data_IF_762234385513
#
_entry.id   IF_762234385513
#
_cell.length_a   1.000
_cell.length_b   1.000
_cell.length_c   1.000
_cell.angle_alpha   90.00
_cell.angle_beta   90.00
_cell.angle_gamma   90.00
#
_symmetry.space_group_name_H-M   'P 1'
#
loop_
_entity.id
_entity.type
_entity.pdbx_description
1 polymer ?
#
# COMPACT_ATOMS: atom_id res chain seq x y z
N UNK A 1 31.89 -19.74 25.31
CA UNK A 1 32.31 -18.43 24.64
C UNK A 1 30.81 -18.59 23.14
N UNK A 2 29.96 -17.40 23.61
CA UNK A 2 28.97 -17.48 22.92
C UNK A 2 29.28 -17.45 20.90
N UNK A 3 29.20 -18.11 20.10
CA UNK A 3 29.66 -17.90 18.95
C UNK A 3 29.25 -16.55 18.22
N UNK A 4 30.61 -15.62 17.71
CA UNK A 4 29.96 -14.31 17.72
C UNK A 4 29.51 -14.70 15.97
N UNK A 5 29.78 -15.62 15.29
CA UNK A 5 29.08 -15.95 14.33
C UNK A 5 27.23 -16.11 14.50
N UNK A 6 27.27 -16.36 15.54
CA UNK A 6 25.46 -16.79 15.62
C UNK A 6 24.72 -15.51 16.27
N UNK A 7 25.14 -14.55 16.82
CA UNK A 7 24.99 -13.43 17.62
C UNK A 7 24.72 -12.65 15.69
N UNK A 8 25.35 -12.47 15.34
CA UNK A 8 25.49 -11.63 13.92
C UNK A 8 24.86 -12.33 13.37
N UNK A 9 24.65 -13.41 12.83
CA UNK A 9 23.50 -14.15 12.65
C UNK A 9 21.83 -13.64 12.66
N UNK A 10 21.31 -13.85 14.21
CA UNK A 10 20.66 -13.71 14.75
C UNK A 10 20.25 -12.36 14.54
N UNK A 11 21.11 -11.08 14.31
CA UNK A 11 20.91 -9.68 14.14
C UNK A 11 21.06 -9.59 12.90
N UNK A 12 21.56 -10.21 12.17
CA UNK A 12 20.98 -9.69 10.92
C UNK A 12 19.84 -10.66 10.04
N UNK A 13 19.47 -11.37 10.99
CA UNK A 13 17.73 -12.18 10.70
C UNK A 13 16.97 -11.37 11.24
N UNK A 14 16.92 -10.64 12.15
CA UNK A 14 16.39 -9.53 13.31
C UNK A 14 16.28 -8.24 12.14
N UNK A 15 17.15 -8.21 11.34
CA UNK A 15 17.02 -6.68 10.53
C UNK A 15 15.92 -7.03 9.07
N UNK A 16 16.31 -8.21 8.44
CA UNK A 16 16.12 -8.79 7.39
C UNK A 16 14.36 -9.00 7.39
N UNK A 17 14.18 -9.13 8.94
CA UNK A 17 12.46 -9.96 8.98
C UNK A 17 11.97 -8.15 9.31
N UNK A 18 12.14 -7.41 10.45
CA UNK A 18 12.34 -5.82 10.60
C UNK A 18 11.94 -4.66 9.36
N UNK A 19 12.65 -4.82 8.90
CA UNK A 19 12.95 -4.30 7.20
C UNK A 19 11.78 -4.65 6.63
N UNK A 20 11.29 -5.98 6.23
CA UNK A 20 10.60 -6.67 5.36
C UNK A 20 9.03 -6.31 5.90
N UNK A 21 8.79 -6.07 7.52
CA UNK A 21 7.77 -5.78 8.04
C UNK A 21 7.05 -4.60 8.42
N UNK A 22 8.31 -3.60 8.45
CA UNK A 22 8.24 -2.31 7.92
C UNK A 22 7.48 -1.96 6.72
N UNK A 23 7.87 -2.63 5.92
CA UNK A 23 7.44 -2.23 4.51
C UNK A 23 6.09 -2.76 4.07
N UNK A 24 5.37 -4.18 4.43
CA UNK A 24 4.19 -4.34 4.24
C UNK A 24 3.58 -3.64 5.11
N UNK A 25 3.94 -3.11 6.16
CA UNK A 25 3.28 -2.67 7.64
C UNK A 25 2.99 -1.16 6.73
N UNK A 26 3.67 -1.03 6.28
CA UNK A 26 3.38 0.55 5.31
C UNK A 26 2.35 0.15 3.87
N UNK A 27 2.56 -0.73 3.45
CA UNK A 27 1.97 -1.20 2.68
C UNK A 27 0.13 -0.93 3.26
N UNK A 28 0.65 -1.98 3.76
CA UNK A 28 -1.31 -1.77 4.94
C UNK A 28 -1.73 -0.87 5.16
N UNK A 29 -1.12 0.00 5.83
CA UNK A 29 -1.34 1.70 6.30
C UNK A 29 -1.35 2.31 5.07
N UNK A 30 -1.08 2.48 3.86
CA UNK A 30 -1.42 3.18 2.98
C UNK A 30 -3.10 2.60 2.17
N UNK A 31 -3.24 1.59 1.98
CA UNK A 31 -4.49 0.91 1.57
C UNK A 31 -5.52 1.64 2.20
N UNK A 32 -5.30 1.13 3.72
CA UNK A 32 -6.87 2.10 4.45
C UNK A 32 -6.78 3.33 4.42
N UNK A 33 -5.58 3.83 4.17
CA UNK A 33 -6.02 5.72 3.96
C UNK A 33 -6.64 5.82 2.76
N UNK A 34 -6.02 5.19 1.54
CA UNK A 34 -6.57 4.86 0.64
C UNK A 34 -7.55 4.68 0.08
N UNK A 35 -8.76 3.84 0.72
CA UNK A 35 -10.16 3.44 0.69
C UNK A 35 -10.75 4.66 1.57
N UNK A 36 -10.50 5.40 2.35
CA UNK A 36 -11.16 6.42 2.77
C UNK A 36 -11.02 8.25 2.09
N UNK A 37 -10.20 7.84 0.72
CA UNK A 37 -10.16 8.96 0.45
C UNK A 37 -10.72 9.17 -1.38
N UNK A 38 -11.48 7.96 -1.31
CA UNK A 38 -12.50 7.56 -2.76
C UNK A 38 -13.64 8.17 -2.54
N UNK A 39 -14.36 8.01 -1.29
CA UNK A 39 -15.40 8.19 -1.40
C UNK A 39 -16.56 7.28 -2.30
N UNK A 40 -16.71 6.00 -1.99
CA UNK A 40 -17.25 5.04 -2.84
C UNK A 40 -18.43 5.26 -2.09
N UNK A 41 -19.46 4.86 -3.00
CA UNK A 41 -20.92 4.94 -2.55
C UNK A 41 -21.71 3.96 -1.53
N UNK A 42 -21.83 4.58 -0.36
CA UNK A 42 -22.54 4.18 1.07
C UNK A 42 -23.82 2.30 0.65
N UNK A 43 -23.71 2.92 -0.18
CA UNK A 43 -24.67 0.81 -0.46
C UNK A 43 -23.32 0.13 -1.14
N UNK A 44 -22.48 0.37 -1.86
CA UNK A 44 -20.90 -0.57 -2.31
C UNK A 44 -20.30 -0.25 -0.76
N UNK A 45 -20.14 0.69 0.06
CA UNK A 45 -19.52 0.86 1.24
C UNK A 45 -20.47 0.27 2.48
N UNK A 46 -21.65 -0.25 2.19
CA UNK A 46 -22.06 -1.44 3.15
C UNK A 46 -21.50 -2.54 3.43
N UNK A 47 -21.04 -3.33 2.14
CA UNK A 47 -20.25 -4.27 1.55
C UNK A 47 -18.38 -4.05 1.73
N UNK A 48 -18.34 -2.84 1.30
CA UNK A 48 -17.02 -2.89 1.48
C UNK A 48 -16.07 -2.01 3.02
N UNK A 49 -17.31 -1.09 3.64
CA UNK A 49 -17.12 -0.81 4.79
C UNK A 49 -16.67 -1.69 6.02
N UNK A 50 -16.58 -3.41 5.53
CA UNK A 50 -16.61 -4.58 6.51
C UNK A 50 -15.19 -4.14 7.14
N UNK A 51 -14.56 -3.32 7.14
CA UNK A 51 -13.07 -3.23 7.73
C UNK A 51 -12.28 -4.03 7.14
N UNK A 52 -12.56 -4.92 6.04
CA UNK A 52 -11.60 -6.26 6.00
C UNK A 52 -11.10 -6.69 4.09
N UNK A 53 -11.81 -5.45 3.37
CA UNK A 53 -11.64 -6.40 2.21
C UNK A 53 -10.26 -6.76 1.69
N UNK A 54 -9.27 -5.37 1.33
CA UNK A 54 -8.19 -5.83 0.61
C UNK A 54 -7.14 -7.24 2.32
N UNK A 55 -8.03 -6.89 3.21
CA UNK A 55 -7.49 -8.23 4.11
C UNK A 55 -8.12 -9.35 4.03
N UNK A 56 -9.49 -9.36 3.40
CA UNK A 56 -10.49 -10.87 3.00
C UNK A 56 -9.77 -11.22 1.42
N UNK A 57 -9.78 -10.36 0.58
CA UNK A 57 -9.18 -10.87 -0.48
C UNK A 57 -7.97 -11.39 -0.35
N UNK A 58 -7.15 -10.63 0.05
CA UNK A 58 -5.69 -11.22 0.20
C UNK A 58 -5.60 -12.05 1.40
N UNK A 59 -6.39 -12.56 2.04
CA UNK A 59 -5.96 -13.53 3.32
C UNK A 59 -6.13 -14.98 3.28
N UNK A 60 -7.60 -15.44 2.38
CA UNK A 60 -7.78 -16.64 1.63
C UNK A 60 -6.30 -16.88 0.77
N UNK A 61 -6.07 -15.68 -0.27
CA UNK A 61 -4.86 -15.75 -1.20
C UNK A 61 -3.54 -15.94 -0.04
N UNK A 62 -3.31 -15.14 1.11
CA UNK A 62 -2.20 -15.26 1.72
C UNK A 62 -1.92 -16.91 2.63
N UNK A 63 -3.39 -17.52 2.82
CA UNK A 63 -3.40 -18.38 3.69
C UNK A 63 -3.74 -19.62 2.46
N UNK A 64 -4.00 -19.33 1.22
CA UNK A 64 -3.22 -20.65 0.24
C UNK A 64 -1.95 -20.76 -0.03
N UNK A 65 -1.18 -19.49 0.11
CA UNK A 65 0.27 -19.51 -0.46
C UNK A 65 0.90 -20.22 0.74
N UNK A 66 0.64 -20.04 2.29
CA UNK A 66 1.15 -20.26 3.44
C UNK A 66 0.97 -21.81 3.44
N UNK A 67 -0.17 -22.40 3.23
CA UNK A 67 -0.79 -23.64 3.00
C UNK A 67 0.45 -24.31 2.09
N UNK A 68 0.47 -23.57 0.77
CA UNK A 68 1.15 -24.22 -0.27
C UNK A 68 2.75 -24.10 -0.08
N UNK A 69 3.39 -23.45 0.59
CA UNK A 69 4.60 -22.41 0.66
C UNK A 69 5.16 -23.75 1.87
N UNK A 70 4.61 -24.37 3.10
CA UNK A 70 4.57 -24.98 3.98
C UNK A 70 4.42 -26.66 3.41
N UNK A 71 3.64 -27.07 2.42
CA UNK A 71 3.83 -28.17 1.60
C UNK A 71 4.74 -28.08 0.98
N UNK A 72 5.13 -27.40 0.18
CA UNK A 72 6.18 -27.28 -0.77
C UNK A 72 7.50 -27.62 0.40
N UNK A 73 7.74 -26.90 1.26
CA UNK A 73 9.32 -27.31 2.17
C UNK A 73 8.50 -28.67 3.22
N UNK A 74 7.90 -28.83 3.41
CA UNK A 74 7.85 -30.26 3.66
C UNK A 74 7.80 -31.76 3.23
N UNK A 75 6.95 -31.61 1.69
CA UNK A 75 7.30 -33.10 0.48
C UNK A 75 8.62 -32.55 0.55
N UNK A 76 9.71 -31.29 0.13
CA UNK A 76 11.02 -31.68 -0.38
C UNK A 76 11.62 -31.98 0.56
N UNK A 77 11.62 -32.13 1.95
CA UNK A 77 12.46 -32.62 2.56
C UNK A 77 13.80 -31.31 2.58
N UNK A 78 13.45 -29.68 2.52
CA UNK A 78 14.05 -28.70 2.01
C UNK A 78 15.03 -28.65 2.76
N UNK A 79 16.57 -28.30 2.48
CA UNK A 79 17.15 -27.75 3.87
C UNK A 79 17.37 -26.36 4.03
N UNK A 80 17.94 -25.62 5.33
CA UNK A 80 18.20 -24.41 5.55
C UNK A 80 18.55 -23.53 4.61
N UNK A 81 19.49 -23.72 4.09
CA UNK A 81 20.52 -23.29 3.01
C UNK A 81 19.48 -22.96 1.86
N UNK A 82 19.08 -23.97 1.54
CA UNK A 82 18.03 -23.90 0.17
C UNK A 82 16.83 -23.49 0.36
N UNK A 83 15.94 -23.30 1.52
CA UNK A 83 14.77 -22.97 1.84
C UNK A 83 15.30 -21.39 2.45
N UNK A 84 16.51 -21.07 2.83
CA UNK A 84 16.84 -19.30 2.65
C UNK A 84 17.18 -18.89 0.98
N UNK A 85 17.88 -19.53 -0.12
CA UNK A 85 17.68 -19.84 -1.03
C UNK A 85 16.58 -19.00 -1.80
N UNK A 86 15.95 -20.18 -1.75
CA UNK A 86 14.06 -20.15 -2.71
C UNK A 86 13.43 -18.73 -1.43
N UNK A 87 13.73 -18.53 -0.60
CA UNK A 87 13.04 -17.49 0.28
C UNK A 87 13.37 -16.16 -0.59
N UNK A 88 14.78 -16.00 -0.77
CA UNK A 88 15.23 -14.82 -1.22
C UNK A 88 14.92 -14.25 -2.75
N UNK A 89 15.02 -15.31 -3.73
CA UNK A 89 15.15 -15.62 -4.76
C UNK A 89 13.63 -14.98 -4.90
N UNK A 90 12.52 -16.01 -4.21
CA UNK A 90 10.87 -15.75 -4.27
C UNK A 90 11.07 -14.33 -3.93
N UNK A 91 11.03 -13.59 -2.54
CA UNK A 91 11.20 -12.00 -1.84
C UNK A 91 11.64 -11.08 -3.26
N UNK A 92 12.71 -12.05 -4.03
CA UNK A 92 12.84 -10.32 -5.42
C UNK A 92 12.18 -10.43 -5.99
N UNK A 93 11.40 -11.71 -6.57
CA UNK A 93 10.79 -11.71 -7.80
C UNK A 93 9.63 -10.69 -7.20
N UNK A 94 9.14 -10.83 -6.17
CA UNK A 94 8.01 -10.01 -5.57
C UNK A 94 8.12 -8.68 -5.39
N UNK A 95 9.60 -8.26 -5.06
CA UNK A 95 10.43 -7.01 -5.30
C UNK A 95 10.31 -6.34 -6.77
N UNK A 96 10.33 -6.95 -7.29
CA UNK A 96 10.61 -6.85 -8.97
C UNK A 96 9.33 -6.43 -9.52
N UNK A 97 8.42 -7.32 -9.72
CA UNK A 97 6.66 -7.01 -9.68
C UNK A 97 6.04 -6.28 -8.86
N UNK A 98 6.40 -5.92 -7.82
CA UNK A 98 6.27 -4.50 -7.09
C UNK A 98 6.29 -3.03 -7.80
N UNK A 99 7.30 -2.67 -8.76
CA UNK A 99 7.74 -1.94 -9.79
C UNK A 99 6.79 -1.47 -10.73
N UNK A 100 6.47 -2.54 -10.96
CA UNK A 100 5.36 -2.83 -11.90
C UNK A 100 3.65 -2.31 -11.51
N UNK A 101 3.88 -2.23 -10.50
CA UNK A 101 2.80 -1.19 -9.57
C UNK A 101 2.99 0.53 -9.92
N UNK A 102 3.67 0.97 -10.14
CA UNK A 102 4.34 2.44 -10.40
C UNK A 102 3.77 2.87 -11.51
N UNK A 103 3.25 1.83 -12.94
CA UNK A 103 2.33 1.93 -14.16
C UNK A 103 1.19 2.06 -13.82
N UNK A 104 0.86 1.44 -12.92
CA UNK A 104 -0.63 1.36 -12.51
C UNK A 104 -1.79 2.29 -11.87
N UNK A 105 -0.82 3.43 -11.37
CA UNK A 105 -1.21 4.71 -10.86
C UNK A 105 -2.06 5.84 -11.66
N UNK A 106 -3.38 6.08 -11.44
CA UNK A 106 -4.43 6.91 -12.39
C UNK A 106 -3.84 8.27 -11.63
N UNK A 107 -3.65 9.56 -12.96
CA UNK A 107 -4.51 10.62 -12.55
C UNK A 107 -5.40 11.23 -12.02
N UNK A 108 -5.64 11.65 -10.94
CA UNK A 108 -6.50 12.23 -10.35
C UNK A 108 -7.08 13.24 -11.22
N UNK A 109 -8.94 13.51 -10.55
CA UNK A 109 -9.87 13.54 -11.19
C UNK A 109 -9.59 15.53 -10.74
N UNK A 110 -9.59 16.60 -11.67
CA UNK A 110 -9.49 18.03 -11.68
C UNK A 110 -10.61 18.45 -10.77
N UNK A 111 -10.02 19.12 -9.58
CA UNK A 111 -11.00 20.02 -8.88
C UNK A 111 -10.40 21.49 -9.34
N UNK A 112 -11.30 22.10 -9.17
CA UNK A 112 -11.08 23.88 -9.13
C UNK A 112 -10.91 24.36 -7.49
N UNK A 113 -9.57 25.19 -7.69
CA UNK A 113 -9.13 26.17 -6.89
C UNK A 113 -8.26 24.76 -5.63
N UNK A 114 -8.13 23.59 -6.04
CA UNK A 114 -7.15 22.86 -5.49
C UNK A 114 -5.99 22.28 -5.99
N UNK A 115 -6.49 21.52 -7.34
CA UNK A 115 -5.74 20.54 -8.13
C UNK A 115 -4.93 21.43 -9.90
N UNK A 116 -6.18 22.81 -10.19
CA UNK A 116 -6.86 23.51 -11.28
C UNK A 116 -6.86 24.87 -10.71
N UNK A 117 -7.27 25.84 -11.47
CA UNK A 117 -7.51 27.09 -11.43
C UNK A 117 -8.79 26.88 -12.03
N UNK A 118 -9.50 28.23 -11.73
CA UNK A 118 -11.23 27.94 -12.11
C UNK A 118 -10.98 28.23 -13.91
N UNK A 119 -9.99 29.03 -14.12
CA UNK A 119 -9.13 28.92 -15.44
C UNK A 119 -9.21 27.42 -16.49
N UNK A 120 -8.63 26.09 -15.78
CA UNK A 120 -7.95 25.44 -16.33
C UNK A 120 -7.03 24.94 -16.04
N UNK A 121 -5.94 26.23 -15.89
CA UNK A 121 -4.76 26.17 -15.43
C UNK A 121 -4.68 25.23 -14.08
N UNK A 122 -3.28 24.11 -14.54
CA UNK A 122 -2.64 23.31 -13.34
C UNK A 122 -2.36 24.18 -12.51
N UNK A 123 -2.39 24.49 -11.26
CA UNK A 123 -2.07 25.08 -10.44
C UNK A 123 -2.64 24.19 -8.95
N UNK A 124 -1.64 23.79 -7.96
CA UNK A 124 -1.99 22.86 -6.94
C UNK A 124 -1.91 24.04 -5.78
N UNK A 125 -3.11 24.54 -4.76
CA UNK A 125 -3.60 25.48 -3.90
C UNK A 125 -3.54 24.80 -2.61
N UNK A 126 -3.00 25.16 -1.58
CA UNK A 126 -3.69 24.67 -0.34
C UNK A 126 -4.28 25.35 0.78
N UNK A 127 -4.32 27.08 -0.50
CA UNK A 127 -4.62 27.77 0.71
C UNK A 127 -6.67 27.25 0.40
N UNK A 128 -7.65 27.94 1.76
CA UNK A 128 -8.71 28.06 1.39
C UNK A 128 -9.14 29.56 0.46
N UNK A 129 -8.57 30.42 0.36
CA UNK A 129 -8.90 31.44 -0.66
C UNK A 129 -9.09 31.23 -2.08
N UNK A 130 -8.56 30.51 -2.27
CA UNK A 130 -8.15 30.25 -3.88
C UNK A 130 -9.56 29.08 -4.19
N UNK A 131 -10.21 28.35 -3.43
CA UNK A 131 -11.79 28.25 -3.59
C UNK A 131 -12.52 29.24 -4.08
N UNK A 132 -12.26 30.26 -3.87
CA UNK A 132 -13.19 31.42 -4.02
C UNK A 132 -12.46 32.32 -5.49
N UNK A 133 -13.36 32.84 -6.33
CA UNK A 133 -13.40 32.93 -7.82
C UNK A 133 -14.38 34.24 -8.04
N UNK A 134 -14.08 34.96 -9.01
CA UNK A 134 -14.92 36.15 -9.20
C UNK A 134 -16.28 35.87 -9.83
N UNK A 135 -16.49 34.18 -10.06
CA UNK A 135 -17.64 33.68 -10.62
C UNK A 135 -18.47 33.48 -9.47
N UNK A 136 -17.75 32.85 -8.05
CA UNK A 136 -18.71 32.63 -7.16
C UNK A 136 -18.50 33.53 -6.01
N UNK A 137 -17.72 34.70 -5.60
CA UNK A 137 -17.77 35.92 -4.80
C UNK A 137 -18.87 35.77 -4.37
N UNK A 138 -20.21 36.48 -5.21
CA UNK A 138 -21.24 36.66 -5.27
C UNK A 138 -22.15 35.72 -4.01
N UNK A 139 -21.51 35.04 -3.67
CA UNK A 139 -22.18 33.94 -2.75
C UNK A 139 -21.83 33.50 -1.58
N UNK A 140 -22.27 33.82 -0.47
CA UNK A 140 -21.21 33.50 0.62
C UNK A 140 -21.17 31.80 1.15
N UNK A 141 -20.52 31.61 0.02
CA UNK A 141 -20.22 29.85 -0.03
C UNK A 141 -19.25 29.45 1.00
N UNK A 142 -19.96 28.58 1.61
CA UNK A 142 -19.15 27.90 2.78
C UNK A 142 -18.11 27.26 2.33
N UNK A 143 -16.78 27.36 2.64
CA UNK A 143 -15.43 26.47 2.08
C UNK A 143 -15.33 25.81 2.61
N UNK A 144 -15.94 25.28 3.44
CA UNK A 144 -15.58 24.09 4.49
C UNK A 144 -16.69 22.90 4.33
N UNK A 145 -17.42 23.02 3.07
CA UNK A 145 -18.35 21.83 2.84
C UNK A 145 -17.97 21.03 1.58
N UNK A 146 -18.23 20.04 1.39
CA UNK A 146 -17.53 19.08 0.79
C UNK A 146 -19.00 18.17 -0.03
N UNK A 147 -19.26 18.58 -0.99
CA UNK A 147 -20.23 18.45 -1.96
C UNK A 147 -20.01 18.03 -3.59
N UNK A 148 -19.04 17.52 -3.63
CA UNK A 148 -18.47 17.41 -5.43
C UNK A 148 -19.64 17.65 -6.80
N UNK A 149 -19.43 18.29 -7.31
CA UNK A 149 -19.96 18.27 -8.63
C UNK A 149 -19.43 18.19 -9.98
N UNK A 150 -20.06 18.05 -10.55
CA UNK A 150 -19.26 17.80 -11.97
C UNK A 150 -19.64 18.71 -13.19
N UNK A 151 -18.85 19.57 -13.17
CA UNK A 151 -19.57 20.90 -14.39
C UNK A 151 -19.38 19.63 -15.91
N UNK A 152 -20.17 20.30 -16.86
CA UNK A 152 -20.21 19.51 -18.36
C UNK A 152 -18.75 20.08 -19.04
N UNK A 153 -17.94 20.88 -17.70
CA UNK A 153 -16.50 21.51 -18.97
C UNK A 153 -15.81 20.13 -18.57
N UNK A 154 -15.95 18.83 -17.43
CA UNK A 154 -15.19 18.37 -17.45
C UNK A 154 -14.28 18.30 -16.18
N UNK A 155 -14.44 19.74 -15.04
CA UNK A 155 -14.13 19.61 -14.02
C UNK A 155 -15.04 19.86 -12.68
N UNK A 156 -14.46 19.09 -11.36
CA UNK A 156 -15.11 19.06 -10.38
C UNK A 156 -14.71 20.50 -9.49
N UNK A 157 -16.07 20.77 -8.97
CA UNK A 157 -15.98 22.13 -7.89
C UNK A 157 -16.81 21.34 -6.55
N UNK A 158 -15.68 21.68 -5.63
CA UNK A 158 -15.96 21.08 -4.05
C UNK A 158 -17.44 21.62 -3.67
N UNK A 159 -18.44 22.31 -4.44
CA UNK A 159 -19.36 22.27 -3.70
C UNK A 159 -20.75 23.08 -5.07
N UNK A 160 -21.97 22.39 -5.37
CA UNK A 160 -23.04 23.23 -6.43
C UNK A 160 -22.32 25.15 -6.29
N UNK A 161 -22.37 25.21 -4.89
CA UNK A 161 -22.44 26.80 -4.68
C UNK A 161 -21.01 27.49 -5.11
N UNK A 162 -19.83 27.06 -4.59
CA UNK A 162 -18.59 27.18 -5.41
C UNK A 162 -18.44 27.12 -6.78
N UNK A 163 -19.18 26.08 -7.48
CA UNK A 163 -19.28 26.27 -8.95
C UNK A 163 -20.09 27.65 -9.25
N UNK A 164 -20.69 27.92 -8.71
CA UNK A 164 -21.96 29.06 -9.29
C UNK A 164 -22.99 28.70 -9.67
N UNK A 165 -23.48 27.68 -9.50
CA UNK A 165 -24.82 27.40 -9.97
C UNK A 165 -26.19 27.79 -9.21
N UNK A 166 -26.91 28.45 -9.93
CA UNK A 166 -28.15 29.25 -9.22
C UNK A 166 -29.65 28.08 -9.14
N UNK A 167 -29.57 27.00 -10.00
CA UNK A 167 -31.13 26.49 -9.98
C UNK A 167 -30.39 24.87 -9.63
N UNK A 168 -31.04 23.82 -9.31
CA UNK A 168 -31.37 22.26 -9.07
C UNK A 168 -32.42 22.02 -9.28
N UNK A 169 -32.38 21.03 -10.46
CA UNK A 169 -33.80 20.06 -11.28
C UNK A 169 -33.61 18.68 -10.65
N UNK A 170 -34.12 17.77 -10.52
CA UNK A 170 -34.06 16.29 -10.36
C UNK A 170 -33.76 16.29 -8.44
N UNK A 171 -33.95 14.88 -8.36
CA UNK A 171 -33.93 14.26 -6.82
C UNK A 171 -33.08 12.70 -6.70
N UNK A 172 -32.37 13.17 -5.66
CA UNK A 172 -30.96 12.01 -5.52
C UNK A 172 -30.37 11.96 -6.54
N UNK A 173 -29.57 11.10 -7.36
CA UNK A 173 -28.50 10.95 -7.91
C UNK A 173 -28.78 10.92 -9.24
N UNK A 174 -29.71 11.94 -9.89
CA UNK A 174 -29.90 12.11 -11.01
C UNK A 174 -30.86 13.98 -10.68
N UNK A 175 -29.95 14.40 -10.20
CA UNK A 175 -29.72 15.57 -9.34
C UNK A 175 -28.74 16.62 -10.55
N UNK A 176 -29.59 17.66 -11.30
CA UNK A 176 -28.61 18.47 -12.31
C UNK A 176 -28.91 19.88 -11.66
N UNK A 177 -27.34 20.83 -11.54
CA UNK A 177 -27.25 22.25 -11.37
C UNK A 177 -27.50 23.12 -12.09
N UNK A 178 -28.32 23.78 -12.69
CA UNK A 178 -27.91 24.63 -13.47
C UNK A 178 -27.75 26.18 -13.64
N UNK A 179 -27.17 26.90 -14.35
CA UNK A 179 -26.66 28.48 -14.66
C UNK A 179 -25.42 28.50 -13.43
N UNK A 180 -24.77 27.86 -14.08
CA UNK A 180 -23.36 27.61 -13.12
C UNK A 180 -21.98 28.83 -13.48
N UNK A 181 -21.85 30.01 -12.98
CA UNK A 181 -21.67 30.87 -13.49
C UNK A 181 -19.86 30.62 -13.71
N UNK A 182 -18.94 29.47 -12.80
CA UNK A 182 -18.01 29.32 -13.01
C UNK A 182 -17.74 28.01 -13.22
N UNK A 183 -18.39 27.15 -14.10
CA UNK A 183 -18.18 26.26 -15.34
C UNK A 183 -18.01 27.32 -16.54
N UNK A 184 -18.54 28.67 -16.68
CA UNK A 184 -18.69 29.20 -17.49
C UNK A 184 -17.11 29.77 -18.14
N UNK A 185 -16.80 30.15 -16.65
CA UNK A 185 -15.49 31.11 -16.74
C UNK A 185 -14.67 30.36 -17.23
N UNK A 186 -14.30 28.95 -17.53
CA UNK A 186 -12.99 28.63 -17.79
C UNK A 186 -12.65 28.03 -19.67
N UNK A 187 -13.66 29.48 -20.15
CA UNK A 187 -13.82 29.47 -21.57
C UNK A 187 -14.24 28.33 -22.23
N UNK A 188 -15.27 27.90 -21.61
CA UNK A 188 -15.75 26.80 -21.97
C UNK A 188 -17.22 27.17 -22.82
N UNK A 189 -17.73 27.32 -24.16
CA UNK A 189 -18.74 27.73 -24.70
C UNK A 189 -20.02 27.30 -24.70
N UNK A 190 -20.59 26.54 -23.91
CA UNK A 190 -22.23 25.89 -24.10
C UNK A 190 -23.04 26.43 -23.30
N UNK A 191 -24.33 26.47 -24.78
CA UNK A 191 -25.07 27.42 -23.87
C UNK A 191 -25.78 27.01 -23.15
N UNK A 192 -25.66 25.62 -22.67
CA UNK A 192 -26.30 25.15 -21.45
C UNK A 192 -25.38 24.60 -20.24
N UNK A 193 -25.29 25.81 -19.46
CA UNK A 193 -23.80 25.52 -18.38
C UNK A 193 -24.80 24.61 -17.05
N UNK A 194 -24.05 23.43 -17.13
CA UNK A 194 -24.35 22.83 -15.82
C UNK A 194 -23.70 21.66 -15.55
N UNK A 195 -24.19 21.30 -13.89
CA UNK A 195 -23.29 20.42 -13.22
C UNK A 195 -24.04 19.28 -12.96
N UNK A 196 -23.39 18.04 -12.31
CA UNK A 196 -24.25 17.05 -12.04
C UNK A 196 -23.21 16.50 -10.85
N UNK A 197 -24.44 16.24 -9.65
CA UNK A 197 -24.01 15.73 -8.29
C UNK A 197 -22.83 14.56 -8.77
N UNK A 198 -21.71 14.53 -7.97
CA UNK A 198 -20.56 13.57 -8.00
C UNK A 198 -19.32 14.48 -8.65
N UNK A 199 -18.18 13.13 -8.64
CA UNK A 199 -16.81 13.75 -9.23
C UNK A 199 -17.07 13.66 -10.56
N UNK A 200 -16.16 14.43 -11.50
CA UNK A 200 -15.67 13.81 -12.96
C UNK A 200 -15.38 12.94 -13.21
N UNK A 201 -15.66 11.51 -13.75
CA UNK A 201 -15.36 10.41 -13.75
C UNK A 201 -13.53 10.39 -14.70
N UNK A 202 -12.74 10.03 -14.07
CA UNK A 202 -11.25 10.25 -14.81
C UNK A 202 -11.31 9.81 -16.09
N UNK A 203 -10.40 10.14 -16.68
CA UNK A 203 -10.05 9.21 -17.72
C UNK A 203 -10.23 7.56 -18.30
N UNK A 204 -11.46 7.38 -19.19
CA UNK A 204 -12.31 5.91 -19.59
C UNK A 204 -10.98 4.87 -19.07
N UNK A 205 -9.47 5.30 -19.30
CA UNK A 205 -8.36 4.25 -18.81
C UNK A 205 -8.24 3.78 -17.45
N UNK A 206 -8.34 5.02 -16.48
CA UNK A 206 -8.40 4.54 -15.13
C UNK A 206 -9.05 3.11 -14.39
N UNK A 207 -10.22 2.58 -14.77
CA UNK A 207 -11.07 2.08 -14.25
C UNK A 207 -10.39 0.63 -15.11
N UNK A 208 -9.91 0.43 -16.13
CA UNK A 208 -9.04 -0.51 -16.51
C UNK A 208 -7.61 -0.87 -15.76
N UNK A 209 -6.66 0.25 -15.11
CA UNK A 209 -5.72 0.49 -14.66
C UNK A 209 -5.81 0.07 -12.95
N UNK A 210 -6.97 0.67 -12.78
CA UNK A 210 -7.83 0.18 -11.09
C UNK A 210 -8.02 -1.52 -10.88
N UNK A 211 -8.48 -2.31 -11.77
CA UNK A 211 -8.56 -3.78 -12.14
C UNK A 211 -6.83 -4.22 -12.19
N UNK A 212 -6.43 -3.54 -13.06
CA UNK A 212 -4.46 -4.42 -12.92
C UNK A 212 -4.16 -4.48 -11.76
N UNK A 213 -4.37 -2.78 -11.54
CA UNK A 213 -3.37 -2.73 -9.83
C UNK A 213 -4.38 -3.94 -8.58
N UNK A 214 -4.96 -3.93 -9.01
CA UNK A 214 -5.84 -5.15 -8.26
C UNK A 214 -5.67 -6.17 -8.47
N UNK A 215 -5.22 -6.56 -9.43
CA UNK A 215 -4.72 -8.18 -9.95
C UNK A 215 -3.81 -8.33 -9.40
N UNK A 216 -2.76 -7.29 -9.84
CA UNK A 216 -1.34 -6.97 -9.67
C UNK A 216 -0.85 -7.27 -7.76
N UNK A 217 -1.80 -6.52 -7.23
CA UNK A 217 -1.70 -6.82 -5.90
C UNK A 217 -2.25 -8.65 -5.18
N UNK A 218 -3.19 -8.81 -5.69
CA UNK A 218 -3.39 -10.51 -5.72
C UNK A 218 -2.33 -11.33 -5.64
N UNK A 219 -1.32 -10.91 -7.03
CA UNK A 219 -0.34 -11.94 -7.57
C UNK A 219 0.73 -11.52 -6.74
N UNK A 220 1.06 -10.53 -6.58
CA UNK A 220 2.33 -9.93 -5.40
C UNK A 220 1.64 -10.40 -4.19
N UNK A 221 0.74 -10.92 -3.13
CA UNK A 221 0.29 -11.38 -2.26
C UNK A 221 0.45 -12.80 -2.01
N UNK A 222 0.15 -13.58 -2.82
CA UNK A 222 0.64 -15.20 -3.32
C UNK A 222 1.89 -15.07 -2.91
N UNK A 223 3.22 -14.53 -4.14
CA UNK A 223 4.19 -14.46 -4.09
C UNK A 223 4.90 -14.19 -2.79
N UNK A 224 4.74 -12.96 -1.82
CA UNK A 224 4.67 -12.85 -0.60
C UNK A 224 4.59 -14.01 0.40
N UNK A 225 3.11 -14.32 0.23
CA UNK A 225 3.02 -15.45 0.98
C UNK A 225 4.35 -16.95 1.11
N UNK A 226 4.45 -17.58 -0.49
CA UNK A 226 5.19 -18.75 -0.44
C UNK A 226 6.66 -18.04 -0.27
N UNK A 227 7.39 -16.91 -0.20
CA UNK A 227 8.27 -16.60 0.50
C UNK A 227 8.66 -16.52 1.77
N UNK A 228 7.49 -16.14 2.41
CA UNK A 228 7.60 -16.18 4.04
C UNK A 228 7.48 -17.24 4.75
N UNK A 229 6.82 -18.20 4.48
CA UNK A 229 7.02 -19.34 4.65
C UNK A 229 8.70 -20.21 4.92
N UNK A 230 9.70 -20.75 3.60
CA UNK A 230 10.89 -20.49 3.89
C UNK A 230 11.72 -19.54 5.06
N UNK A 231 11.44 -18.58 4.67
CA UNK A 231 11.87 -17.32 5.50
C UNK A 231 11.52 -17.73 6.95
N UNK A 232 11.03 -17.91 7.34
CA UNK A 232 9.88 -18.17 8.82
C UNK A 232 10.61 -20.17 9.44
N UNK A 233 11.00 -20.84 8.34
CA UNK A 233 11.64 -21.94 8.48
C UNK A 233 13.33 -21.76 9.13
N UNK A 234 13.66 -20.53 7.92
CA UNK A 234 15.31 -20.48 8.28
C UNK A 234 15.37 -20.16 9.76
N UNK A 235 14.36 -18.88 9.79
CA UNK A 235 14.20 -18.83 11.36
C UNK A 235 14.19 -19.95 12.80
N UNK A 236 13.02 -20.64 12.92
CA UNK A 236 12.91 -22.05 13.57
C UNK A 236 13.78 -23.03 13.37
N UNK A 237 14.43 -22.97 12.36
CA UNK A 237 15.27 -24.38 12.07
C UNK A 237 16.63 -23.84 12.44
N UNK A 238 17.42 -22.41 13.08
CA UNK A 238 18.16 -21.84 13.30
C UNK A 238 18.33 -21.77 14.88
N UNK A 239 17.27 -22.21 15.70
CA UNK A 239 16.90 -21.99 16.84
C UNK A 239 17.11 -23.45 17.66
N UNK A 240 17.62 -23.38 18.63
CA UNK A 240 17.58 -24.38 19.43
C UNK A 240 16.41 -25.02 19.86
N UNK A 241 16.09 -26.28 20.27
CA UNK A 241 14.77 -26.75 19.92
C UNK A 241 13.76 -26.16 21.54
N UNK A 242 14.60 -26.27 22.65
CA UNK A 242 14.40 -25.32 23.87
C UNK A 242 14.22 -23.66 23.30
N UNK A 243 14.56 -23.22 22.62
CA UNK A 243 14.61 -21.87 22.32
C UNK A 243 13.44 -21.28 21.27
N UNK A 244 13.10 -22.14 20.37
CA UNK A 244 12.00 -21.65 19.80
C UNK A 244 11.16 -21.03 20.21
N UNK A 245 10.18 -21.19 20.79
CA UNK A 245 8.94 -20.94 21.12
C UNK A 245 9.37 -19.40 21.72
N UNK A 246 10.13 -18.89 22.19
CA UNK A 246 10.88 -17.74 22.80
C UNK A 246 11.08 -17.04 21.94
N UNK A 247 11.99 -17.75 20.42
CA UNK A 247 12.55 -16.95 19.36
C UNK A 247 11.75 -16.14 18.48
N UNK A 248 10.71 -17.24 18.16
CA UNK A 248 9.26 -16.61 17.52
C UNK A 248 8.81 -15.48 18.53
N UNK A 249 8.55 -15.94 19.55
CA UNK A 249 7.91 -14.64 20.52
C UNK A 249 8.69 -13.51 20.54
N UNK A 250 9.71 -13.14 20.69
CA UNK A 250 10.68 -12.09 20.30
C UNK A 250 10.70 -11.31 18.67
N UNK A 251 10.62 -12.15 18.19
CA UNK A 251 10.51 -12.27 17.01
C UNK A 251 9.08 -11.01 16.59
N UNK A 252 7.97 -11.67 16.71
CA UNK A 252 6.65 -11.26 16.65
C UNK A 252 6.13 -10.02 17.30
N UNK A 253 7.14 -9.87 18.51
CA UNK A 253 6.82 -8.51 19.38
C UNK A 253 7.93 -7.75 19.19
N UNK A 254 9.15 -7.61 18.47
CA UNK A 254 9.94 -6.69 17.69
C UNK A 254 9.55 -6.39 16.04
N UNK A 255 8.86 -7.43 15.70
CA UNK A 255 8.06 -6.80 14.78
C UNK A 255 6.92 -6.38 14.77
N UNK A 256 6.36 -6.50 15.68
CA UNK A 256 4.70 -5.34 16.02
C UNK A 256 5.48 -4.01 16.71
N UNK A 257 6.38 -4.11 17.84
CA UNK A 257 7.18 -2.85 18.64
C UNK A 257 7.46 -1.87 17.00
N UNK A 258 8.60 -2.41 16.37
CA UNK A 258 9.71 -1.34 15.28
C UNK A 258 8.68 -1.00 14.31
N UNK A 259 7.52 -2.10 13.64
CA UNK A 259 7.19 -1.55 12.17
C UNK A 259 5.56 -1.59 12.53
N UNK A 260 5.19 -2.51 13.13
CA UNK A 260 3.61 -2.91 13.23
C UNK A 260 2.98 -1.65 13.80
N UNK A 261 2.86 -1.58 14.87
CA UNK A 261 2.14 -0.62 15.40
C UNK A 261 3.21 1.48 15.24
N UNK A 262 4.32 1.69 14.88
CA UNK A 262 4.68 2.71 14.84
C UNK A 262 4.17 3.12 12.94
N UNK A 263 4.35 2.26 12.07
CA UNK A 263 3.59 2.09 10.44
C UNK A 263 2.99 3.25 10.59
N UNK A 264 1.21 2.66 10.78
CA UNK A 264 0.21 3.28 10.46
C UNK A 264 -0.09 4.65 11.29
N UNK A 265 0.71 4.76 12.32
CA UNK A 265 0.91 6.03 13.58
C UNK A 265 1.54 7.08 12.35
N UNK A 266 3.27 6.53 12.10
CA UNK A 266 3.91 8.05 11.15
C UNK A 266 3.03 8.20 9.92
N UNK A 267 2.75 7.10 9.27
CA UNK A 267 2.17 7.41 8.12
C UNK A 267 1.33 7.93 7.73
N UNK A 268 0.43 7.32 8.90
CA UNK A 268 -1.09 8.50 8.97
C UNK A 268 -1.00 9.85 9.06
N UNK A 269 0.26 10.34 9.77
CA UNK A 269 0.54 11.62 9.79
C UNK A 269 0.98 12.10 8.34
N UNK A 270 1.88 11.30 8.25
CA UNK A 270 2.77 11.95 6.69
C UNK A 270 1.74 12.20 5.79
N UNK A 271 0.81 11.06 5.39
CA UNK A 271 -0.29 11.56 4.94
C UNK A 271 -1.21 12.44 4.92
N UNK A 272 -1.12 12.94 6.07
CA UNK A 272 -2.66 14.31 6.25
C UNK A 272 -1.34 15.69 6.24
N UNK A 273 -0.29 15.78 6.23
CA UNK A 273 0.41 16.74 5.86
C UNK A 273 0.44 17.15 4.46
N UNK A 274 -0.04 15.97 3.28
CA UNK A 274 -0.54 16.26 2.20
C UNK A 274 -2.05 16.97 1.71
N UNK A 275 -2.34 16.97 2.75
CA UNK A 275 -3.96 17.02 2.43
C UNK A 275 -4.27 18.59 1.92
N UNK A 276 -4.82 18.43 0.72
CA UNK A 276 -5.17 19.78 0.32
C UNK A 276 -6.92 20.38 0.87
N UNK A 277 -7.43 19.68 1.60
CA UNK A 277 -8.97 19.88 2.23
C UNK A 277 -9.40 18.90 3.20
N UNK A 278 -9.65 19.73 4.28
CA UNK A 278 -9.60 19.07 6.03
C UNK A 278 -11.23 19.50 5.53
N UNK A 279 -12.03 17.94 6.33
CA UNK A 279 -13.33 18.37 6.65
C UNK A 279 -13.60 18.93 7.66
N UNK A 280 -14.93 19.37 7.80
CA UNK A 280 -15.49 20.18 9.04
C UNK A 280 -16.05 18.91 10.00
N UNK A 281 -16.04 19.21 11.15
CA UNK A 281 -17.07 18.11 12.42
C UNK A 281 -18.06 19.15 12.12
N UNK A 282 -19.44 18.67 12.34
CA UNK A 282 -20.51 18.97 13.32
C UNK A 282 -20.43 20.17 14.58
N UNK A 283 -19.46 19.85 15.44
CA UNK A 283 -19.37 20.21 16.48
C UNK A 283 -18.30 21.50 16.49
N UNK A 284 -17.68 21.97 15.00
CA UNK A 284 -17.11 22.75 14.91
C UNK A 284 -15.09 22.10 15.22
N UNK A 285 -14.02 22.82 14.28
CA UNK A 285 -12.81 22.02 13.78
C UNK A 285 -12.76 21.11 12.79
N UNK A 286 -11.55 21.17 12.64
CA UNK A 286 -11.02 20.04 11.19
C UNK A 286 -11.58 18.56 11.72
N UNK A 287 -11.96 18.04 10.87
CA UNK A 287 -12.14 16.45 10.19
C UNK A 287 -11.55 15.92 9.27
N UNK A 288 -11.44 14.82 9.61
CA UNK A 288 -11.04 14.15 8.09
C UNK A 288 -10.80 14.52 7.20
N UNK A 289 -9.26 14.69 6.47
CA UNK A 289 -9.19 15.58 5.37
C UNK A 289 -10.11 14.58 3.76
N UNK A 290 -10.21 15.20 3.21
CA UNK A 290 -11.28 15.03 2.17
C UNK A 290 -10.61 14.80 0.67
N UNK A 291 -9.25 15.73 0.52
CA UNK A 291 -8.77 15.22 -0.48
C UNK A 291 -7.18 15.62 -0.17
N UNK A 292 -6.31 15.27 -0.67
CA UNK A 292 -4.85 14.94 -0.40
C UNK A 292 -4.09 15.70 -2.01
N UNK A 293 -2.85 16.04 -1.77
CA UNK A 293 -1.97 16.10 -3.06
C UNK A 293 -1.45 15.25 -3.40
N UNK A 294 -2.02 14.87 -4.35
CA UNK A 294 -1.50 13.30 -5.52
C UNK A 294 -0.69 14.04 -6.05
N UNK A 295 -0.23 14.77 -6.10
CA UNK A 295 1.25 15.35 -7.28
C UNK A 295 2.02 13.80 -8.11
N UNK A 296 1.77 13.18 -8.77
CA UNK A 296 2.25 12.24 -9.60
C UNK A 296 3.46 11.95 -9.48
N UNK A 297 4.55 13.03 -8.77
CA UNK A 297 5.93 12.22 -8.38
C UNK A 297 6.05 12.09 -7.08
N UNK A 298 5.04 13.52 -6.12
CA UNK A 298 5.19 12.73 -4.82
C UNK A 298 4.51 11.94 -4.14
N UNK A 299 3.62 11.51 -4.87
CA UNK A 299 2.70 10.59 -4.48
C UNK A 299 3.70 9.25 -5.09
N UNK A 300 3.96 8.88 -6.18
CA UNK A 300 4.60 7.56 -6.53
C UNK A 300 5.45 7.58 -5.29
N UNK A 301 6.39 8.42 -5.41
CA UNK A 301 8.08 8.56 -4.23
C UNK A 301 7.45 8.54 -3.14
N UNK A 302 6.34 8.75 -2.08
CA UNK A 302 6.12 8.46 -0.96
C UNK A 302 5.38 7.00 -1.01
N UNK A 303 4.28 6.62 -1.70
CA UNK A 303 3.51 5.47 -1.86
C UNK A 303 4.20 4.33 -2.16
N UNK A 304 4.80 4.47 -3.17
CA UNK A 304 5.91 3.05 -3.64
C UNK A 304 6.89 3.41 -3.32
N UNK A 305 7.89 4.44 -3.94
CA UNK A 305 9.15 4.56 -3.34
C UNK A 305 9.87 4.45 -2.04
N UNK A 306 8.88 4.95 -1.02
CA UNK A 306 9.66 4.77 0.47
C UNK A 306 9.44 3.13 0.73
N UNK A 307 8.87 1.91 0.63
CA UNK A 307 8.27 0.66 0.88
C UNK A 307 9.61 0.09 -0.32
N UNK A 308 9.60 0.61 -1.36
CA UNK A 308 11.05 0.01 -2.28
C UNK A 308 12.00 0.18 -1.38
N UNK A 309 12.43 1.59 -1.56
CA UNK A 309 13.69 1.41 -0.59
C UNK A 309 14.08 0.97 0.85
N UNK A 310 12.63 0.91 1.84
CA UNK A 310 13.07 -0.18 3.17
C UNK A 310 13.15 -1.52 2.92
N UNK A 311 12.25 -2.25 1.63
CA UNK A 311 12.57 -3.23 1.19
C UNK A 311 13.94 -3.51 0.88
N UNK A 312 14.65 -2.82 -0.21
CA UNK A 312 16.30 -2.79 -1.24
C UNK A 312 17.01 -2.89 0.33
N UNK A 313 16.87 -2.05 1.07
CA UNK A 313 17.98 -2.58 2.13
C UNK A 313 17.82 -3.14 2.97
N UNK A 314 16.43 -4.08 3.20
CA UNK A 314 16.41 -5.43 3.63
C UNK A 314 17.02 -7.04 3.30
N UNK A 315 17.19 -6.06 1.59
CA UNK A 315 18.33 -7.93 0.95
C UNK A 315 19.37 -7.58 1.69
N UNK A 316 20.20 -6.27 2.09
CA UNK A 316 21.96 -6.28 2.58
C UNK A 316 22.06 -7.29 3.81
N UNK A 317 20.73 -8.04 4.62
CA UNK A 317 21.40 -8.69 5.94
C UNK A 317 20.92 -10.20 5.36
N UNK A 318 19.93 -9.98 4.10
CA UNK A 318 19.63 -11.06 3.70
C UNK A 318 20.09 -11.83 2.89
N UNK A 319 21.51 -11.31 2.08
CA UNK A 319 22.69 -11.88 1.68
C UNK A 319 23.63 -12.15 2.48
N UNK A 320 23.99 -11.24 3.56
CA UNK A 320 24.80 -11.43 4.61
C UNK A 320 24.34 -12.98 5.26
N UNK A 321 23.06 -13.49 5.23
CA UNK A 321 22.36 -14.61 6.06
C UNK A 321 22.95 -15.87 5.03
N UNK A 322 22.71 -15.39 3.64
CA UNK A 322 22.82 -16.38 2.64
C UNK A 322 24.37 -16.90 2.94
N UNK A 323 25.02 -16.12 2.55
CA UNK A 323 26.81 -16.16 2.80
C UNK A 323 27.19 -16.89 3.64
N UNK A 324 26.44 -17.01 5.48
CA UNK A 324 27.28 -17.45 6.16
C UNK A 324 26.28 -18.73 6.48
N UNK A 325 25.16 -19.39 5.51
CA UNK A 325 24.50 -20.33 5.60
C UNK A 325 25.29 -21.42 4.39
N UNK A 326 25.66 -20.50 3.28
CA UNK A 326 26.59 -21.12 1.96
C UNK A 326 27.55 -21.47 2.57
N UNK A 327 28.51 -20.71 3.85
CA UNK A 327 29.78 -20.77 4.28
C UNK A 327 29.58 -22.57 4.79
N UNK A 328 28.50 -22.58 5.91
CA UNK A 328 28.07 -23.46 6.70
C UNK A 328 27.93 -24.74 6.20
N UNK A 329 26.86 -24.88 5.16
CA UNK A 329 26.52 -25.66 4.20
C UNK A 329 27.82 -26.97 3.57
N UNK A 330 28.64 -25.42 3.23
CA UNK A 330 29.75 -26.28 2.38
C UNK A 330 30.84 -26.82 3.30
N UNK A 331 30.66 -26.51 4.81
CA UNK A 331 31.52 -26.44 5.95
C UNK A 331 31.07 -28.17 6.29
N UNK A 332 29.70 -28.36 6.54
CA UNK A 332 29.31 -29.63 6.82
C UNK A 332 29.27 -30.50 5.68
N UNK A 333 29.09 -30.29 4.47
CA UNK A 333 29.74 -31.24 3.24
C UNK A 333 31.06 -31.87 3.10
N UNK A 334 32.01 -30.72 3.60
CA UNK A 334 33.04 -31.47 3.62
C UNK A 334 34.12 -32.38 5.02
N UNK A 335 33.10 -31.48 5.96
CA UNK A 335 32.97 -32.88 7.27
C UNK A 335 32.41 -34.22 6.75
N UNK A 336 31.36 -34.39 5.93
CA UNK A 336 30.61 -35.88 6.13
C UNK A 336 31.59 -36.67 4.32
N UNK A 337 32.19 -36.03 3.98
CA UNK A 337 33.06 -36.33 3.08
C UNK A 337 34.18 -36.88 3.53
N UNK A 338 34.50 -36.32 4.73
CA UNK A 338 36.03 -36.63 5.03
C UNK A 338 36.02 -37.68 6.67
N UNK A 339 34.38 -38.04 6.43
CA UNK A 339 34.13 -39.02 7.68
C UNK A 339 34.36 -40.52 7.19
N UNK A 340 34.59 -41.12 7.92
CA UNK A 340 34.74 -42.77 7.67
C UNK A 340 33.88 -43.48 7.50
N UNK A 341 33.71 -44.07 6.62
CA UNK A 341 33.13 -44.40 5.36
C UNK A 341 31.75 -45.42 6.30
N UNK A 342 32.35 -45.69 7.61
CA UNK A 342 31.35 -46.56 8.73
C UNK A 342 29.72 -45.68 9.00
N UNK A 343 29.92 -44.11 8.83
CA UNK A 343 28.91 -43.37 9.48
C UNK A 343 28.14 -43.12 8.49
N UNK A 344 28.90 -43.29 7.05
CA UNK A 344 28.08 -42.71 6.09
C UNK A 344 26.51 -43.60 5.01
N UNK A 345 27.10 -44.91 5.98
CA UNK A 345 25.79 -45.91 5.56
C UNK A 345 25.00 -45.68 6.33
N UNK A 346 24.95 -45.36 7.33
CA UNK A 346 24.20 -45.35 8.86
C UNK A 346 22.98 -43.97 8.69
N UNK A 347 23.61 -42.93 7.48
CA UNK A 347 22.87 -41.46 7.50
C UNK A 347 21.90 -41.46 6.22
N UNK A 348 22.69 -42.49 5.29
CA UNK A 348 21.57 -42.41 4.08
C UNK A 348 20.57 -43.81 5.00
N UNK A 349 20.45 -44.36 5.06
CA UNK A 349 19.40 -45.01 5.81
C UNK A 349 18.51 -44.24 6.36
N UNK A 350 18.75 -43.24 7.09
CA UNK A 350 17.89 -42.24 8.01
C UNK A 350 17.74 -41.45 7.01
N UNK A 351 17.98 -41.52 5.90
CA UNK A 351 17.08 -40.19 4.91
C UNK A 351 16.51 -40.58 3.78
N UNK A 352 16.21 -42.00 3.92
CA UNK A 352 14.74 -42.60 2.94
C UNK A 352 13.61 -42.54 4.17
#
# INVERSE_FOLDING_TARGET
PADGNLAVFLLALSLAFVGKTMSGAYMNSMYTQIEKQFNIPSSLVGIINGSFEIGVYNLPIICVGYFFGGLFMKKLKINIYQAANIAFWVSLLDYLLYFAAYWTVCDTSQVAGLTVSYEGIQQVSYAENTLLAGCNRDCDCPLKIWDPVCGNNGITYVSPCLAGCKASRGMGKSMVFENCTCVAASGFSSPNVSAILGQCDGEENCDKMLHYFLILTLVCSFIFSLAAMPGYMVLIRSLKPEEKSFGVGIHGLASRVFAGIPSPIYFGALIDTTCLKWGAMTCGGEGACRMYDILILYFRWLYLGLPAILRGVSYIPSTIILLILKKKSKSELQVLLNAPVEMQDKEQEALK
#
